data_IF_935385346062
#
_entry.id   IF_935385346062
#
_cell.length_a   1.000
_cell.length_b   1.000
_cell.length_c   1.000
_cell.angle_alpha   90.00
_cell.angle_beta   90.00
_cell.angle_gamma   90.00
#
_symmetry.space_group_name_H-M   'P 1'
#
loop_
_entity.id
_entity.type
_entity.pdbx_description
1 polymer ?
#
# COMPACT_ATOMS: atom_id res chain seq x y z
N UNK A 1 -17.01 -13.64 65.67
CA UNK A 1 -16.58 -14.44 64.79
C UNK A 1 -16.63 -13.11 63.40
N UNK A 2 -15.31 -12.74 63.12
CA UNK A 2 -15.33 -11.40 61.86
C UNK A 2 -14.86 -12.37 60.90
N UNK A 3 -15.70 -11.96 59.80
CA UNK A 3 -15.49 -12.49 58.44
C UNK A 3 -14.85 -11.25 57.11
N UNK A 4 -13.55 -11.11 57.52
CA UNK A 4 -13.06 -9.40 56.76
C UNK A 4 -13.16 -10.27 55.18
N UNK A 5 -13.92 -9.44 54.43
CA UNK A 5 -13.87 -10.19 52.68
C UNK A 5 -12.45 -8.96 52.51
N UNK A 6 -11.58 -9.20 52.27
CA UNK A 6 -10.78 -8.73 51.31
C UNK A 6 -11.40 -8.24 50.08
N UNK A 7 -11.79 -7.13 49.44
CA UNK A 7 -11.55 -6.53 48.16
C UNK A 7 -10.70 -6.48 47.63
N UNK A 8 -10.30 -7.33 46.47
CA UNK A 8 -8.89 -7.16 45.39
C UNK A 8 -9.67 -5.84 45.02
N UNK A 9 -8.81 -5.17 45.00
CA UNK A 9 -8.96 -3.84 43.66
C UNK A 9 -8.09 -4.71 42.13
N UNK A 10 -9.65 -4.91 41.04
CA UNK A 10 -8.71 -5.16 39.86
C UNK A 10 -7.88 -3.64 39.56
N UNK A 11 -6.55 -4.13 38.75
CA UNK A 11 -6.17 -3.02 38.42
C UNK A 11 -6.75 -2.40 37.10
N UNK A 12 -6.21 -0.82 37.70
CA UNK A 12 -6.75 0.61 36.56
C UNK A 12 -6.43 -0.33 35.22
N UNK A 13 -6.83 -0.35 34.05
CA UNK A 13 -6.71 -0.38 32.56
C UNK A 13 -6.42 0.90 32.49
N UNK A 14 -5.40 1.33 32.49
CA UNK A 14 -4.78 2.96 31.94
C UNK A 14 -4.88 3.14 30.43
N UNK A 15 -5.94 3.98 29.90
CA UNK A 15 -6.19 3.89 28.57
C UNK A 15 -4.88 4.05 27.57
N UNK A 16 -4.94 2.92 26.57
CA UNK A 16 -3.56 3.42 25.36
C UNK A 16 -3.45 4.91 25.14
N UNK A 17 -2.11 5.63 25.50
CA UNK A 17 -2.27 6.78 24.79
C UNK A 17 -2.66 6.53 23.90
N UNK A 18 -3.33 7.87 22.94
CA UNK A 18 -4.28 8.67 21.85
C UNK A 18 -3.19 8.19 20.93
N UNK A 19 -3.32 7.85 19.87
CA UNK A 19 -2.42 7.88 18.24
C UNK A 19 -2.06 9.30 17.90
N UNK A 20 -0.78 9.21 17.34
CA UNK A 20 -0.17 10.77 17.08
C UNK A 20 -0.88 10.95 15.97
N UNK A 21 -1.03 12.37 16.11
CA UNK A 21 -1.95 13.53 15.28
C UNK A 21 -0.62 13.38 13.83
N UNK A 22 -1.23 13.62 12.85
CA UNK A 22 -0.08 13.95 11.20
C UNK A 22 0.90 15.05 12.04
N UNK A 23 0.89 15.92 12.42
CA UNK A 23 1.16 17.24 12.53
C UNK A 23 2.37 16.74 13.96
N UNK A 24 2.08 15.95 14.98
CA UNK A 24 2.89 15.60 15.76
C UNK A 24 4.15 14.46 14.96
N UNK A 25 3.36 13.90 13.91
CA UNK A 25 4.59 13.01 13.13
C UNK A 25 5.55 13.79 12.29
N UNK A 26 4.73 15.06 11.39
CA UNK A 26 5.61 15.57 10.92
C UNK A 26 6.78 16.25 11.22
N UNK A 27 6.14 16.48 12.96
CA UNK A 27 7.43 17.38 13.57
C UNK A 27 8.41 16.57 14.16
N UNK A 28 8.16 15.07 14.04
CA UNK A 28 9.05 14.31 14.10
C UNK A 28 9.95 13.64 13.53
N UNK A 29 10.11 14.34 12.30
CA UNK A 29 10.94 14.09 11.26
C UNK A 29 12.37 14.75 12.02
N UNK A 30 13.47 13.75 11.58
CA UNK A 30 14.57 14.62 11.95
C UNK A 30 14.80 15.80 10.82
N UNK A 31 15.21 17.09 11.14
CA UNK A 31 15.89 17.59 10.12
C UNK A 31 16.84 17.72 9.54
N UNK A 32 17.55 17.66 8.17
CA UNK A 32 19.06 16.93 8.08
C UNK A 32 19.45 18.55 7.63
N UNK A 33 18.97 19.22 7.96
CA UNK A 33 19.87 20.88 7.82
C UNK A 33 20.66 21.40 8.70
N UNK A 34 21.92 21.92 8.74
CA UNK A 34 22.33 22.95 9.72
C UNK A 34 22.07 23.66 10.47
N UNK A 35 22.02 23.05 11.51
CA UNK A 35 21.14 25.04 12.59
C UNK A 35 21.07 26.37 11.79
N UNK A 36 22.53 26.84 11.29
CA UNK A 36 22.88 28.03 10.57
C UNK A 36 21.98 28.13 9.27
N UNK A 37 21.33 27.01 8.43
CA UNK A 37 20.35 26.79 7.29
C UNK A 37 19.18 26.66 7.96
N UNK A 38 18.53 26.26 9.25
CA UNK A 38 17.17 26.61 9.37
C UNK A 38 16.82 27.55 9.65
N UNK A 39 16.25 28.09 8.34
CA UNK A 39 15.65 29.77 8.39
C UNK A 39 13.87 29.29 8.24
N UNK A 40 13.13 28.31 8.60
CA UNK A 40 12.07 27.91 8.24
C UNK A 40 12.19 26.40 9.12
N UNK A 41 11.00 26.46 10.19
CA UNK A 41 11.11 25.05 10.73
C UNK A 41 10.41 24.20 9.76
N UNK A 42 10.67 22.47 10.07
CA UNK A 42 11.12 21.42 8.76
C UNK A 42 9.33 21.39 8.71
N UNK A 43 9.18 21.66 10.48
CA UNK A 43 7.17 20.56 10.33
C UNK A 43 6.73 22.09 9.10
N UNK A 44 6.67 23.11 9.41
CA UNK A 44 6.26 24.23 8.86
C UNK A 44 5.97 24.20 7.12
N UNK A 45 7.88 23.56 6.55
CA UNK A 45 7.79 23.06 5.23
C UNK A 45 6.80 22.25 5.41
N UNK A 46 7.05 20.76 5.56
CA UNK A 46 6.04 19.76 5.11
C UNK A 46 4.78 19.88 5.38
N UNK A 47 4.29 21.06 6.27
CA UNK A 47 2.42 20.62 6.22
C UNK A 47 2.09 22.16 4.85
N UNK A 48 3.01 22.97 4.45
CA UNK A 48 2.66 23.67 3.66
C UNK A 48 2.70 22.91 2.38
N UNK A 49 3.77 21.85 2.12
CA UNK A 49 3.64 21.02 1.09
C UNK A 49 2.39 20.21 1.33
N UNK A 50 1.89 19.56 2.13
CA UNK A 50 1.04 18.67 2.27
C UNK A 50 -0.35 19.71 2.19
N UNK A 51 -0.20 20.72 2.16
CA UNK A 51 -1.71 21.70 1.77
C UNK A 51 -1.83 22.01 0.53
N UNK A 52 -0.55 22.34 0.45
CA UNK A 52 -0.53 22.47 -1.49
C UNK A 52 -1.07 21.10 -2.17
N UNK A 53 -0.12 19.85 -1.77
CA UNK A 53 -0.86 18.63 -2.63
C UNK A 53 -2.12 18.69 -2.34
N UNK A 54 -2.85 18.72 -0.91
CA UNK A 54 -4.43 18.61 -1.03
C UNK A 54 -5.42 19.61 -2.06
N UNK A 55 -4.96 20.54 -1.89
CA UNK A 55 -5.41 22.22 -2.89
C UNK A 55 -5.49 22.30 -4.31
N UNK A 56 -4.32 20.83 -5.24
CA UNK A 56 -3.99 20.66 -6.52
C UNK A 56 -2.61 21.03 -6.96
N UNK A 57 -1.86 21.34 -6.00
CA UNK A 57 -0.50 22.03 -6.15
C UNK A 57 -0.10 20.55 -6.24
N UNK A 58 1.19 20.24 -7.35
CA UNK A 58 2.31 19.05 -7.95
C UNK A 58 3.36 19.59 -7.78
N UNK A 59 3.62 20.53 -7.04
CA UNK A 59 5.75 20.41 -7.13
C UNK A 59 5.99 21.62 -6.14
N UNK A 60 7.22 22.02 -6.09
CA UNK A 60 7.78 23.14 -5.33
C UNK A 60 7.16 24.20 -5.23
N UNK A 61 7.01 25.01 -7.04
CA UNK A 61 6.46 26.36 -7.22
C UNK A 61 5.63 26.73 -6.90
N UNK A 62 4.12 25.46 -6.90
CA UNK A 62 2.93 25.50 -6.04
C UNK A 62 2.94 25.44 -4.75
N UNK A 63 3.70 24.51 -4.00
CA UNK A 63 3.72 24.94 -3.08
C UNK A 63 4.44 26.50 -2.25
N UNK A 64 5.10 27.03 -2.88
CA UNK A 64 5.43 28.37 -2.40
C UNK A 64 4.53 29.28 -2.80
N UNK A 65 3.43 28.94 -4.00
CA UNK A 65 2.49 29.98 -4.48
C UNK A 65 1.63 30.06 -3.37
N UNK A 66 1.28 28.90 -2.78
CA UNK A 66 0.00 28.30 -1.92
C UNK A 66 0.34 28.80 -0.60
N UNK A 67 1.96 28.91 0.32
CA UNK A 67 2.09 29.40 1.31
C UNK A 67 2.09 30.62 1.37
N UNK A 68 2.67 31.52 -0.21
CA UNK A 68 2.52 32.78 -0.17
C UNK A 68 0.69 33.81 0.02
N UNK A 69 0.16 32.40 -0.73
CA UNK A 69 -1.22 32.81 -0.82
C UNK A 69 -2.26 33.06 0.38
N UNK A 70 -1.96 32.01 1.03
CA UNK A 70 -2.61 31.67 1.90
C UNK A 70 -1.93 31.69 3.19
N UNK A 71 -0.56 32.68 3.42
CA UNK A 71 0.67 32.90 4.73
C UNK A 71 -0.58 33.10 5.85
N UNK A 72 -1.62 34.06 5.94
CA UNK A 72 -2.00 34.79 7.12
C UNK A 72 -2.84 33.31 7.74
N UNK A 73 -3.51 32.41 7.17
CA UNK A 73 -4.44 31.66 7.07
C UNK A 73 -3.03 30.55 7.91
N UNK A 74 -2.03 30.65 7.37
CA UNK A 74 -0.97 29.57 7.92
C UNK A 74 -0.63 29.60 9.08
N UNK A 75 -0.28 31.40 9.40
CA UNK A 75 0.05 31.77 10.74
C UNK A 75 -0.83 31.36 12.05
N UNK A 76 -2.31 31.31 11.73
CA UNK A 76 -3.31 30.64 13.23
C UNK A 76 -2.58 29.24 13.61
N UNK A 77 -2.17 28.18 12.82
CA UNK A 77 -0.98 27.56 13.56
C UNK A 77 -0.11 26.60 12.98
N UNK A 78 0.69 27.66 12.34
CA UNK A 78 2.43 27.60 12.05
C UNK A 78 3.12 28.62 12.44
N UNK A 79 4.38 28.64 13.04
CA UNK A 79 5.39 29.59 13.12
C UNK A 79 5.65 30.42 12.18
N UNK A 80 6.11 30.02 10.81
CA UNK A 80 6.70 30.84 10.06
C UNK A 80 7.91 31.73 10.58
N UNK A 81 8.68 31.70 11.35
CA UNK A 81 9.39 32.39 11.85
C UNK A 81 10.62 33.21 10.60
N UNK A 82 10.43 33.21 9.77
CA UNK A 82 10.95 33.92 8.53
C UNK A 82 10.41 34.12 7.48
N UNK A 83 8.59 33.38 7.54
CA UNK A 83 7.69 33.74 6.21
C UNK A 83 7.14 32.69 5.61
N UNK A 84 7.48 32.31 4.62
CA UNK A 84 7.04 31.65 3.72
C UNK A 84 8.01 30.82 3.11
N UNK A 85 8.69 29.48 2.79
CA UNK A 85 9.49 29.33 2.21
C UNK A 85 9.68 29.40 0.51
N UNK A 86 10.58 29.80 -0.10
CA UNK A 86 10.57 29.91 -1.10
C UNK A 86 10.57 28.29 -1.98
N UNK A 87 10.56 28.37 -3.12
CA UNK A 87 10.56 26.90 -3.95
C UNK A 87 12.03 26.41 -4.00
N UNK A 88 13.01 26.75 -3.83
CA UNK A 88 14.08 26.74 -3.83
C UNK A 88 14.38 25.82 -2.36
N UNK A 89 13.88 26.45 -1.55
CA UNK A 89 13.80 25.94 0.20
C UNK A 89 13.15 24.82 -0.17
N UNK A 90 11.93 24.97 -0.50
CA UNK A 90 10.94 23.22 -0.45
C UNK A 90 12.13 22.35 -1.07
N UNK A 91 12.39 22.25 -1.65
CA UNK A 91 13.49 21.75 -3.21
C UNK A 91 14.52 21.47 -2.29
N UNK A 92 15.35 21.87 -1.84
CA UNK A 92 16.50 21.84 -0.73
C UNK A 92 15.86 20.29 0.36
N UNK A 93 15.16 20.82 1.18
CA UNK A 93 14.28 20.10 2.23
C UNK A 93 14.26 18.96 1.42
N UNK A 94 12.96 18.71 0.91
CA UNK A 94 12.52 17.62 0.30
C UNK A 94 14.01 16.50 -0.31
N UNK A 95 14.91 17.13 -0.93
CA UNK A 95 15.88 16.70 -1.69
C UNK A 95 16.86 15.83 -0.36
N UNK A 96 16.70 16.44 1.10
CA UNK A 96 17.60 16.55 2.13
C UNK A 96 16.88 15.67 3.33
N UNK A 97 15.62 15.34 2.94
CA UNK A 97 15.27 14.25 4.30
C UNK A 97 15.25 13.17 3.73
N UNK A 98 15.93 12.18 4.65
CA UNK A 98 15.96 11.03 4.89
C UNK A 98 14.97 10.35 4.66
N UNK A 99 14.39 9.53 3.75
CA UNK A 99 13.47 8.96 3.40
C UNK A 99 13.06 7.59 4.30
N UNK A 100 13.99 7.39 5.08
CA UNK A 100 13.27 6.36 5.94
C UNK A 100 12.78 6.67 7.16
N UNK A 101 13.16 8.11 7.55
CA UNK A 101 12.37 8.58 8.78
C UNK A 101 11.21 9.64 8.22
N UNK A 102 10.91 9.38 7.33
CA UNK A 102 10.27 10.40 6.44
C UNK A 102 8.90 9.27 6.37
N UNK A 103 9.22 8.09 5.65
CA UNK A 103 8.58 6.89 5.69
C UNK A 103 8.06 5.88 7.25
N UNK A 104 8.62 6.16 8.51
CA UNK A 104 8.41 6.24 9.42
C UNK A 104 7.37 7.08 10.24
N UNK A 105 7.18 8.37 9.91
CA UNK A 105 6.45 9.18 10.09
C UNK A 105 4.89 8.64 9.85
N UNK A 106 5.32 8.82 8.53
CA UNK A 106 4.16 7.80 7.67
C UNK A 106 3.18 6.86 8.03
N UNK A 107 3.85 5.83 8.53
CA UNK A 107 3.93 4.29 8.89
C UNK A 107 3.01 4.51 10.22
N UNK A 108 3.27 5.09 11.13
CA UNK A 108 3.31 6.05 12.49
C UNK A 108 2.19 6.41 12.04
N UNK A 109 1.95 7.56 11.51
CA UNK A 109 0.36 8.33 11.36
C UNK A 109 -0.55 7.71 10.85
N UNK A 110 -0.27 6.77 9.64
CA UNK A 110 -1.71 5.58 9.58
C UNK A 110 -2.07 4.67 9.98
N UNK A 111 -1.07 4.06 10.89
CA UNK A 111 -1.32 2.96 12.12
C UNK A 111 -2.49 3.49 12.79
N UNK A 112 -2.47 4.97 13.38
CA UNK A 112 -3.22 5.66 14.35
C UNK A 112 -4.54 6.02 13.44
N UNK A 113 -4.72 6.09 12.39
CA UNK A 113 -5.97 6.03 11.55
C UNK A 113 -6.74 5.07 10.84
N UNK A 114 -5.73 3.77 10.67
CA UNK A 114 -6.00 2.63 10.58
C UNK A 114 -6.63 1.51 11.61
N UNK A 115 -8.06 1.20 11.95
CA UNK A 115 -9.31 0.62 12.77
C UNK A 115 -8.36 -0.45 13.12
N UNK A 116 -8.23 -1.06 12.07
CA UNK A 116 -8.05 -2.59 12.04
C UNK A 116 -7.26 -3.11 10.86
N UNK A 117 -5.72 -4.00 10.87
CA UNK A 117 -5.66 -4.50 9.69
C UNK A 117 -5.58 -6.33 9.36
N UNK A 118 -6.31 -6.29 11.23
CA UNK A 118 -6.90 -7.78 10.78
C UNK A 118 -7.76 -8.33 9.50
N UNK A 119 -7.39 -9.24 8.93
CA UNK A 119 -8.50 -10.27 7.87
C UNK A 119 -8.42 -8.80 6.38
N UNK A 120 -7.41 -7.95 6.89
CA UNK A 120 -7.70 -7.16 5.38
C UNK A 120 -6.54 -7.43 4.40
N UNK A 121 -6.26 -7.51 2.96
CA UNK A 121 -5.14 -7.96 2.19
C UNK A 121 -5.05 -6.12 1.76
N UNK A 122 -3.13 -6.67 2.49
CA UNK A 122 -2.33 -5.57 1.57
C UNK A 122 -1.45 -6.31 0.38
N UNK A 123 -2.11 -5.36 -0.68
CA UNK A 123 -1.32 -5.70 -1.79
C UNK A 123 0.24 -4.87 -2.26
N UNK A 124 0.77 -5.59 -1.95
CA UNK A 124 2.55 -4.78 -2.49
C UNK A 124 2.53 -5.20 -3.68
N UNK A 125 2.31 -3.81 -4.56
CA UNK A 125 3.08 -3.64 -5.59
C UNK A 125 4.16 -3.00 -6.30
N UNK A 126 4.41 -2.74 -7.32
CA UNK A 126 5.37 -1.48 -7.69
C UNK A 126 4.88 -0.87 -9.08
N UNK A 127 5.78 0.65 -9.03
CA UNK A 127 5.12 1.95 -9.80
C UNK A 127 6.74 2.49 -9.75
N UNK A 128 6.92 2.78 -11.67
CA UNK A 128 7.87 3.48 -12.38
C UNK A 128 6.91 4.84 -11.88
N UNK A 129 7.81 6.08 -11.52
CA UNK A 129 7.98 7.08 -11.76
C UNK A 129 8.39 7.99 -12.99
N UNK A 130 7.84 8.08 -14.00
CA UNK A 130 8.25 8.00 -15.56
C UNK A 130 8.80 9.47 -15.92
N UNK A 131 8.66 10.21 -15.16
CA UNK A 131 9.01 11.78 -15.72
C UNK A 131 10.29 12.38 -14.34
N UNK A 132 10.49 11.37 -13.35
CA UNK A 132 11.61 11.85 -12.69
C UNK A 132 13.19 11.65 -13.03
N UNK A 133 13.01 10.83 -14.47
CA UNK A 133 14.09 10.65 -15.09
C UNK A 133 15.51 11.68 -15.15
N UNK A 134 16.77 11.11 -14.47
CA UNK A 134 17.54 12.22 -14.70
C UNK A 134 18.28 11.56 -16.23
N UNK A 135 19.53 12.60 -16.55
CA UNK A 135 19.87 12.22 -17.68
C UNK A 135 21.45 10.97 -16.98
N UNK A 136 21.43 9.73 -17.13
CA UNK A 136 22.01 9.15 -16.54
C UNK A 136 21.88 8.08 -15.25
N UNK A 137 20.50 7.93 -14.93
CA UNK A 137 19.94 7.73 -14.18
C UNK A 137 18.70 6.78 -14.30
N UNK A 138 18.88 5.29 -13.47
CA UNK A 138 17.39 4.81 -13.93
C UNK A 138 16.15 5.53 -13.65
N UNK A 139 15.28 5.17 -13.92
CA UNK A 139 14.08 6.17 -13.70
C UNK A 139 13.39 5.11 -12.39
N UNK A 140 13.45 6.18 -11.64
CA UNK A 140 12.76 5.70 -9.98
C UNK A 140 12.09 4.95 -10.24
N UNK A 141 11.66 3.65 -9.12
CA UNK A 141 10.88 2.40 -9.43
C UNK A 141 10.31 2.46 -7.71
N UNK A 142 9.28 2.54 -7.72
CA UNK A 142 8.76 2.51 -6.00
C UNK A 142 7.64 1.51 -5.50
N UNK A 143 7.99 0.55 -4.88
CA UNK A 143 6.66 -0.69 -4.01
C UNK A 143 6.87 0.12 -3.06
N UNK A 144 4.88 0.02 -3.28
CA UNK A 144 4.04 0.43 -2.26
C UNK A 144 2.87 -0.46 -1.37
N UNK A 145 2.82 -0.72 -0.25
CA UNK A 145 1.73 -1.24 0.53
C UNK A 145 0.38 -0.65 -0.03
N UNK A 146 -0.63 -1.10 -0.18
CA UNK A 146 -1.93 -0.88 0.15
C UNK A 146 -3.11 -1.84 0.54
N UNK A 147 -3.71 -0.96 1.95
CA UNK A 147 -4.67 -2.29 2.64
C UNK A 147 -6.05 -1.75 2.33
N UNK A 148 -6.56 -3.01 1.16
CA UNK A 148 -8.15 -3.20 0.36
C UNK A 148 -9.27 -2.63 1.02
N UNK A 149 -9.57 -3.25 1.95
CA UNK A 149 -10.73 -3.09 2.79
C UNK A 149 -10.72 -1.63 3.42
N UNK A 150 -9.76 -1.27 3.91
CA UNK A 150 -9.24 0.26 4.92
C UNK A 150 -9.19 1.56 4.10
N UNK A 151 -8.90 1.35 2.27
CA UNK A 151 -8.59 1.85 1.12
C UNK A 151 -7.42 2.69 1.21
N UNK A 152 -6.28 2.23 2.35
CA UNK A 152 -5.19 3.34 2.69
C UNK A 152 -3.66 2.98 2.21
N UNK A 153 -2.93 3.18 1.70
CA UNK A 153 -1.77 3.16 1.56
C UNK A 153 -0.51 3.33 2.93
N UNK A 154 -0.55 2.19 3.43
CA UNK A 154 0.60 1.57 4.22
C UNK A 154 1.84 2.32 4.62
N UNK A 155 2.77 2.16 3.27
CA UNK A 155 3.87 2.76 2.99
C UNK A 155 4.26 2.63 1.99
N UNK A 156 5.65 3.30 1.49
CA UNK A 156 6.65 3.01 0.18
C UNK A 156 7.72 2.92 0.56
N UNK A 157 8.95 2.11 -0.77
CA UNK A 157 10.02 2.12 -0.51
C UNK A 157 10.78 2.75 -1.84
N UNK A 158 11.82 3.27 -2.49
CA UNK A 158 12.03 3.36 -3.77
C UNK A 158 13.35 2.12 -4.02
N UNK A 159 12.98 1.69 -4.68
CA UNK A 159 13.86 0.51 -5.29
C UNK A 159 15.12 1.49 -5.61
N UNK A 160 16.23 0.56 -5.31
CA UNK A 160 17.72 1.05 -5.13
C UNK A 160 18.00 1.13 -7.01
N UNK A 161 18.73 1.67 -7.22
CA UNK A 161 19.03 2.10 -8.90
C UNK A 161 19.74 0.63 -9.39
N UNK A 162 20.43 0.06 -8.58
CA UNK A 162 21.51 -1.52 -9.05
C UNK A 162 20.15 -2.58 -8.81
N UNK A 163 19.18 -2.32 -8.49
CA UNK A 163 18.89 -3.80 -7.72
C UNK A 163 16.95 -3.76 -8.05
N UNK A 164 16.18 -4.09 -7.80
CA UNK A 164 14.80 -4.78 -8.06
C UNK A 164 13.88 -4.67 -7.17
N UNK A 165 12.74 -4.76 -7.33
CA UNK A 165 11.54 -4.89 -6.19
C UNK A 165 11.62 -6.01 -5.23
N UNK A 166 12.66 -7.32 -5.63
CA UNK A 166 13.12 -8.25 -4.62
C UNK A 166 13.99 -7.82 -2.95
N UNK A 167 14.62 -6.50 -3.31
CA UNK A 167 15.62 -5.94 -2.41
C UNK A 167 14.53 -4.59 -1.52
N UNK A 168 13.41 -4.67 -2.32
CA UNK A 168 13.02 -2.73 -1.93
C UNK A 168 11.49 -3.73 -0.85
N UNK A 169 11.10 -4.95 -1.08
CA UNK A 169 9.65 -5.63 -0.78
C UNK A 169 10.30 -5.58 0.87
N UNK A 170 11.42 -6.17 1.04
CA UNK A 170 11.77 -6.87 2.68
C UNK A 170 12.01 -5.49 3.31
N UNK A 171 12.33 -4.28 2.82
CA UNK A 171 12.45 -3.38 3.62
C UNK A 171 11.21 -2.77 3.69
N UNK A 172 10.17 -2.94 3.15
CA UNK A 172 8.90 -2.20 3.43
C UNK A 172 8.17 -3.06 4.26
N UNK A 173 8.58 -4.54 3.95
CA UNK A 173 7.82 -5.32 5.22
C UNK A 173 8.62 -5.20 6.44
N UNK A 174 9.86 -4.93 6.70
CA UNK A 174 10.05 -4.34 8.23
C UNK A 174 9.30 -3.33 8.65
N UNK A 175 9.10 -2.17 8.67
CA UNK A 175 8.62 -0.97 8.46
C UNK A 175 6.80 -1.21 8.80
N UNK A 176 6.34 -1.94 8.21
CA UNK A 176 4.92 -2.60 8.03
C UNK A 176 4.26 -3.44 8.95
N UNK A 177 3.07 -3.14 9.96
CA UNK A 177 2.57 -3.66 10.84
C UNK A 177 1.53 -4.58 10.12
N UNK A 178 1.86 -5.95 9.77
CA UNK A 178 0.98 -6.76 8.75
C UNK A 178 0.06 -7.75 9.93
N UNK A 179 0.15 -7.77 11.14
CA UNK A 179 -0.42 -9.10 12.15
C UNK A 179 -1.50 -9.75 11.49
N UNK A 180 -2.09 -10.77 10.91
CA UNK A 180 -3.48 -11.50 10.98
C UNK A 180 -4.09 -10.18 9.62
N UNK A 181 -3.11 -9.72 9.06
CA UNK A 181 -3.60 -9.58 7.17
C UNK A 181 -3.22 -11.02 6.77
N UNK A 182 -3.69 -10.30 4.90
CA UNK A 182 -3.50 -11.48 4.17
C UNK A 182 -2.28 -10.79 2.81
N UNK A 183 -1.32 -10.66 3.25
CA UNK A 183 -0.30 -9.80 1.96
C UNK A 183 -0.40 -10.44 0.78
N UNK A 184 0.00 -9.89 -0.39
CA UNK A 184 -0.81 -10.67 -2.17
C UNK A 184 1.02 -9.62 -2.42
N UNK A 185 1.63 -10.59 -3.34
CA UNK A 185 2.80 -9.59 -4.23
C UNK A 185 2.42 -10.80 -5.60
N UNK A 186 3.17 -9.62 -6.22
CA UNK A 186 3.26 -10.33 -8.05
C UNK A 186 4.23 -11.33 -8.21
N UNK A 187 4.51 -11.79 -8.85
CA UNK A 187 5.14 -13.11 -9.43
C UNK A 187 6.91 -12.80 -9.12
N UNK A 188 7.53 -11.40 -9.53
CA UNK A 188 8.69 -10.88 -8.54
C UNK A 188 8.95 -10.64 -7.42
N UNK A 189 8.08 -10.67 -6.51
CA UNK A 189 8.32 -10.62 -5.39
C UNK A 189 7.86 -12.21 -4.74
N UNK A 190 7.62 -13.01 -5.50
CA UNK A 190 7.68 -14.61 -5.09
C UNK A 190 8.78 -15.31 -4.73
N UNK A 191 9.12 -14.73 -3.74
CA UNK A 191 10.08 -15.20 -3.00
C UNK A 191 10.61 -15.97 -1.54
N UNK A 192 11.15 -16.97 -1.24
CA UNK A 192 11.31 -17.99 -0.10
C UNK A 192 11.92 -16.87 1.12
N UNK A 193 12.04 -16.08 0.90
CA UNK A 193 12.33 -15.05 1.96
C UNK A 193 11.89 -13.87 2.30
N UNK A 194 10.74 -13.82 1.66
CA UNK A 194 9.62 -12.44 1.25
C UNK A 194 8.70 -13.56 2.28
N UNK A 195 8.27 -14.49 2.02
CA UNK A 195 7.31 -15.61 2.41
C UNK A 195 7.74 -15.57 3.78
N UNK A 196 9.14 -16.02 4.23
CA UNK A 196 9.26 -15.81 5.36
C UNK A 196 9.09 -14.80 6.51
N UNK A 197 9.45 -13.63 5.83
CA UNK A 197 9.37 -12.58 6.37
C UNK A 197 8.19 -12.10 6.81
N UNK A 198 7.18 -12.35 5.66
CA UNK A 198 5.33 -12.04 6.03
C UNK A 198 5.02 -13.18 7.22
N UNK A 199 5.77 -14.14 7.11
CA UNK A 199 4.92 -15.30 8.18
C UNK A 199 5.33 -14.92 9.31
N UNK A 200 6.83 -14.47 9.90
CA UNK A 200 7.34 -13.98 10.91
C UNK A 200 6.66 -12.99 11.25
N UNK A 201 6.01 -12.01 10.64
CA UNK A 201 4.98 -10.41 11.21
C UNK A 201 3.81 -11.39 11.65
N UNK A 202 3.33 -12.20 11.63
CA UNK A 202 1.78 -13.19 11.98
C UNK A 202 1.20 -12.85 11.14
N UNK A 203 1.56 -12.75 9.70
CA UNK A 203 0.32 -12.83 8.47
C UNK A 203 0.50 -14.19 7.81
N UNK A 204 -0.63 -13.59 6.77
CA UNK A 204 -0.41 -15.14 5.98
C UNK A 204 -0.54 -14.25 4.39
N UNK A 205 -0.01 -15.23 3.19
CA UNK A 205 0.30 -15.03 2.06
C UNK A 205 -0.27 -15.45 0.71
N UNK A 206 -0.71 -14.60 -0.28
CA UNK A 206 -0.76 -15.17 -1.74
C UNK A 206 0.17 -14.48 -2.52
N UNK A 207 1.00 -15.01 -3.06
CA UNK A 207 2.28 -14.88 -3.72
C UNK A 207 1.90 -15.47 -5.53
N UNK A 208 1.86 -14.61 -6.42
CA UNK A 208 1.42 -15.38 -7.29
C UNK A 208 2.96 -15.86 -8.10
N UNK A 209 2.93 -17.28 -8.54
CA UNK A 209 4.01 -17.91 -9.58
C UNK A 209 4.14 -17.84 -10.96
N UNK A 210 4.71 -17.35 -11.56
CA UNK A 210 5.07 -17.68 -12.74
C UNK A 210 6.55 -18.39 -13.41
N UNK A 211 7.18 -18.04 -14.37
CA UNK A 211 8.40 -18.69 -14.77
C UNK A 211 9.63 -18.30 -14.28
N UNK A 212 9.32 -17.52 -13.24
CA UNK A 212 10.70 -17.02 -12.46
C UNK A 212 10.94 -18.33 -11.30
N UNK A 213 10.39 -18.93 -10.97
CA UNK A 213 10.17 -20.24 -10.80
C UNK A 213 9.68 -21.36 -11.28
N UNK A 214 10.71 -21.80 -12.84
CA UNK A 214 10.02 -22.55 -13.69
C UNK A 214 9.42 -23.94 -13.17
N UNK A 215 10.60 -24.87 -12.22
CA UNK A 215 10.14 -26.18 -11.60
C UNK A 215 8.73 -25.72 -11.23
N UNK A 216 8.57 -25.32 -9.84
CA UNK A 216 7.48 -25.00 -9.17
C UNK A 216 6.27 -24.61 -9.56
N UNK A 217 6.63 -24.04 -10.71
CA UNK A 217 5.06 -23.32 -11.65
C UNK A 217 5.01 -24.48 -12.99
N UNK A 218 5.52 -25.27 -13.30
CA UNK A 218 5.25 -26.45 -14.06
C UNK A 218 4.50 -27.33 -13.35
N UNK A 219 5.28 -27.90 -12.34
CA UNK A 219 4.82 -28.58 -11.31
C UNK A 219 3.20 -28.63 -10.78
N UNK A 220 3.61 -27.47 -10.24
CA UNK A 220 2.06 -26.86 -9.85
C UNK A 220 0.85 -26.51 -11.10
N UNK A 221 1.33 -26.69 -12.18
CA UNK A 221 0.64 -26.23 -13.48
C UNK A 221 0.12 -27.77 -13.68
N UNK A 222 0.47 -28.64 -13.81
CA UNK A 222 0.44 -30.29 -13.79
C UNK A 222 -0.32 -30.99 -13.13
N UNK A 223 0.13 -30.62 -11.86
CA UNK A 223 -1.06 -30.73 -10.66
C UNK A 223 -2.44 -30.65 -11.19
N UNK A 224 -3.02 -29.10 -11.52
CA UNK A 224 -4.30 -28.35 -11.71
C UNK A 224 -4.66 -29.26 -12.89
N UNK A 225 -3.59 -29.05 -13.96
CA UNK A 225 -4.01 -30.06 -15.16
C UNK A 225 -4.74 -31.44 -14.93
N UNK A 226 -4.22 -32.10 -13.98
CA UNK A 226 -4.73 -33.46 -13.65
C UNK A 226 -6.18 -33.35 -13.04
N UNK A 227 -6.02 -32.13 -11.89
CA UNK A 227 -7.30 -32.39 -10.90
C UNK A 227 -8.32 -32.03 -11.55
N UNK A 228 -8.20 -30.58 -12.51
CA UNK A 228 -9.41 -30.28 -12.77
C UNK A 228 -9.39 -29.96 -14.01
N UNK A 229 -10.56 -30.49 -14.72
CA UNK A 229 -10.58 -30.28 -16.49
C UNK A 229 -10.73 -29.00 -16.51
N UNK A 230 -10.53 -28.04 -17.97
CA UNK A 230 -10.94 -26.93 -18.10
C UNK A 230 -11.86 -26.90 -18.18
N UNK A 231 -12.52 -25.20 -17.64
CA UNK A 231 -13.98 -24.73 -17.56
C UNK A 231 -14.77 -26.01 -16.06
N UNK A 232 -14.24 -26.83 -15.46
CA UNK A 232 -14.84 -27.34 -15.04
C UNK A 232 -15.46 -26.79 -12.88
N UNK A 233 -16.58 -27.11 -12.93
CA UNK A 233 -16.81 -26.47 -11.06
C UNK A 233 -16.68 -27.58 -10.35
N UNK A 234 -15.85 -28.68 -10.71
CA UNK A 234 -15.56 -29.82 -9.67
C UNK A 234 -14.64 -30.41 -9.99
N UNK A 235 -13.37 -31.27 -8.48
CA UNK A 235 -12.50 -31.57 -9.43
C UNK A 235 -12.59 -33.11 -9.75
N UNK A 236 -11.35 -33.20 -10.14
CA UNK A 236 -11.47 -35.00 -11.28
C UNK A 236 -11.33 -36.21 -9.55
N UNK A 237 -11.67 -37.77 -10.03
CA UNK A 237 -11.29 -38.06 -8.93
C UNK A 237 -9.48 -38.50 -7.94
N UNK A 238 -9.00 -37.86 -9.24
CA UNK A 238 -7.08 -37.44 -8.65
C UNK A 238 -7.14 -36.77 -6.82
N UNK A 239 -8.00 -35.94 -7.01
CA UNK A 239 -8.05 -35.18 -5.71
C UNK A 239 -7.98 -36.11 -4.22
N UNK A 240 -7.81 -35.99 -3.28
CA UNK A 240 -7.95 -36.49 -1.74
C UNK A 240 -9.16 -35.27 -1.70
N UNK A 241 -10.19 -36.29 -1.31
CA UNK A 241 -11.40 -35.59 -0.38
C UNK A 241 -11.18 -34.83 0.29
N UNK A 242 -11.51 -33.67 0.48
CA UNK A 242 -11.67 -32.66 1.29
C UNK A 242 -10.30 -32.00 1.82
N UNK A 243 -9.53 -31.89 0.34
CA UNK A 243 -8.24 -31.48 0.56
C UNK A 243 -8.25 -29.97 -0.62
N UNK A 244 -8.92 -30.31 -1.55
CA UNK A 244 -9.70 -29.05 -2.67
C UNK A 244 -11.09 -28.43 -2.13
N UNK A 245 -11.12 -27.06 -2.06
CA UNK A 245 -12.15 -26.04 -2.82
C UNK A 245 -12.11 -25.53 -3.90
N UNK A 246 -13.38 -24.70 -4.32
CA UNK A 246 -13.81 -24.02 -6.02
C UNK A 246 -14.86 -22.79 -5.52
N UNK A 247 -14.68 -21.90 -6.02
CA UNK A 247 -15.55 -21.04 -5.82
C UNK A 247 -15.38 -20.22 -7.25
N UNK A 248 -16.94 -19.33 -7.27
CA UNK A 248 -17.05 -18.84 -9.14
C UNK A 248 -17.34 -16.83 -8.66
N UNK A 249 -16.71 -16.08 -9.58
CA UNK A 249 -17.56 -15.40 -9.65
C UNK A 249 -17.19 -14.98 -10.80
N UNK A 250 -18.85 -13.90 -11.25
CA UNK A 250 -19.12 -13.66 -12.21
C UNK A 250 -19.16 -11.87 -12.81
N UNK A 251 -18.73 -10.89 -13.01
CA UNK A 251 -18.65 -10.08 -13.68
C UNK A 251 -19.31 -9.46 -14.72
N UNK A 252 -19.95 -8.75 -14.64
CA UNK A 252 -20.55 -8.10 -16.27
C UNK A 252 -19.83 -6.71 -15.73
N UNK A 253 -19.52 -5.98 -16.82
CA UNK A 253 -19.31 -4.59 -16.75
C UNK A 253 -19.09 -3.92 -18.30
N UNK A 254 -19.52 -2.84 -18.85
CA UNK A 254 -19.17 -2.44 -20.12
C UNK A 254 -19.22 -3.25 -21.34
N UNK A 255 -19.87 -4.10 -21.97
CA UNK A 255 -19.68 -4.67 -22.87
C UNK A 255 -18.64 -6.24 -22.27
N UNK A 256 -18.19 -6.14 -21.76
CA UNK A 256 -17.18 -7.67 -21.03
C UNK A 256 -18.18 -8.41 -19.94
N UNK A 257 -18.25 -9.71 -20.24
CA UNK A 257 -18.74 -10.99 -19.28
C UNK A 257 -17.17 -11.59 -18.55
N UNK A 258 -16.61 -11.52 -17.27
CA UNK A 258 -15.61 -12.21 -17.09
C UNK A 258 -15.90 -13.38 -15.89
N UNK A 259 -16.05 -14.49 -16.28
CA UNK A 259 -16.10 -15.23 -15.56
C UNK A 259 -14.55 -16.03 -15.09
N UNK A 260 -14.43 -16.06 -13.35
CA UNK A 260 -13.39 -16.34 -12.89
C UNK A 260 -13.36 -18.18 -11.74
N UNK A 261 -12.63 -18.71 -11.96
CA UNK A 261 -12.84 -19.72 -11.12
C UNK A 261 -11.86 -20.18 -10.52
N UNK A 262 -11.64 -20.17 -8.98
CA UNK A 262 -10.53 -19.95 -8.10
C UNK A 262 -10.65 -21.35 -7.44
N UNK A 263 -9.56 -22.15 -7.56
CA UNK A 263 -9.61 -23.17 -6.65
C UNK A 263 -8.32 -23.10 -5.96
N UNK A 264 -8.65 -23.76 -4.42
CA UNK A 264 -7.24 -23.88 -3.76
C UNK A 264 -7.30 -25.28 -3.51
N UNK A 265 -5.91 -25.62 -3.25
CA UNK A 265 -5.68 -27.38 -2.79
C UNK A 265 -4.47 -27.19 -1.51
N UNK A 266 -5.15 -27.96 -0.61
CA UNK A 266 -4.01 -28.27 0.77
C UNK A 266 -3.30 -29.30 0.60
N UNK A 267 -3.28 -30.18 -0.92
CA UNK A 267 -2.51 -31.44 -0.95
C UNK A 267 -1.19 -30.79 -1.76
N UNK A 268 -0.25 -30.53 -0.61
CA UNK A 268 0.58 -30.23 -0.64
C UNK A 268 2.09 -31.26 -0.49
N UNK A 269 1.65 -32.17 -0.41
CA UNK A 269 2.69 -33.31 0.74
C UNK A 269 3.48 -33.77 -0.79
N UNK A 270 2.73 -33.92 -1.93
CA UNK A 270 3.82 -34.06 -3.10
C UNK A 270 4.82 -33.54 -3.59
N UNK A 271 4.75 -31.89 -3.26
CA UNK A 271 5.62 -30.75 -3.76
C UNK A 271 7.23 -30.82 -2.58
N UNK A 272 8.03 -31.11 -3.29
CA UNK A 272 9.49 -31.54 -2.81
C UNK A 272 10.00 -30.25 -2.07
N UNK A 273 9.83 -28.84 -2.50
CA UNK A 273 9.96 -27.66 -2.27
C UNK A 273 9.28 -27.25 -1.25
N UNK A 274 8.07 -28.18 -0.88
CA UNK A 274 7.37 -27.09 0.34
C UNK A 274 8.18 -26.86 1.72
N UNK A 275 9.18 -27.54 2.19
CA UNK A 275 9.67 -26.98 3.20
C UNK A 275 10.59 -25.55 3.57
N UNK A 276 10.73 -25.16 1.93
CA UNK A 276 11.99 -23.94 1.93
C UNK A 276 11.21 -23.12 1.64
N UNK A 277 9.57 -22.99 1.70
CA UNK A 277 8.59 -21.91 1.76
C UNK A 277 7.40 -21.84 3.45
N UNK A 278 8.31 -20.87 4.12
CA UNK A 278 7.60 -20.87 5.39
C UNK A 278 6.05 -20.64 5.31
N UNK A 279 5.50 -21.72 6.41
CA UNK A 279 4.18 -21.74 6.40
C UNK A 279 2.90 -21.98 5.52
N UNK A 280 3.84 -22.53 4.41
CA UNK A 280 3.31 -22.56 2.90
C UNK A 280 1.91 -23.79 3.33
N UNK A 281 0.70 -23.78 2.75
CA UNK A 281 -0.21 -24.44 3.61
C UNK A 281 -1.31 -25.09 2.30
N UNK A 282 -0.89 -24.07 1.27
CA UNK A 282 -1.96 -24.40 0.11
C UNK A 282 -1.64 -23.88 -1.04
N UNK A 283 -1.77 -24.56 -2.67
CA UNK A 283 -1.79 -23.89 -3.55
C UNK A 283 -2.75 -23.41 -4.18
N UNK A 284 -3.02 -22.38 -4.51
CA UNK A 284 -3.74 -21.56 -5.55
C UNK A 284 -4.02 -21.69 -7.01
N UNK A 285 -5.33 -21.94 -7.54
CA UNK A 285 -5.17 -21.52 -9.25
C UNK A 285 -6.45 -20.54 -9.52
N UNK A 286 -6.41 -19.77 -10.48
CA UNK A 286 -7.54 -18.85 -11.09
C UNK A 286 -7.46 -18.62 -12.42
N UNK A 287 -8.39 -19.33 -12.91
CA UNK A 287 -8.83 -19.41 -14.42
C UNK A 287 -10.18 -18.06 -14.77
N UNK A 288 -9.25 -17.38 -15.75
CA UNK A 288 -10.16 -16.54 -15.88
C UNK A 288 -10.71 -16.19 -17.42
N UNK A 289 -12.20 -16.58 -17.51
CA UNK A 289 -12.42 -16.87 -18.80
C UNK A 289 -13.05 -15.20 -18.89
N UNK A 290 -12.71 -14.77 -20.13
CA UNK A 290 -13.38 -13.22 -20.96
C UNK A 290 -13.66 -13.19 -22.34
N UNK A 291 -15.01 -13.10 -22.25
CA UNK A 291 -16.01 -12.73 -23.39
C UNK A 291 -15.84 -11.15 -23.46
N UNK A 292 -15.15 -10.16 -24.90
CA UNK A 292 -15.07 -9.18 -25.31
C UNK A 292 -15.38 -9.56 -26.62
N UNK A 293 -16.63 -8.58 -27.04
CA UNK A 293 -17.03 -8.60 -28.70
C UNK A 293 -16.76 -9.69 -29.41
N UNK A 294 -17.60 -11.12 -28.56
CA UNK A 294 -17.49 -12.51 -29.35
C UNK A 294 -16.42 -12.72 -29.17
N UNK A 295 -15.10 -12.50 -29.17
CA UNK A 295 -13.98 -13.50 -28.43
C UNK A 295 -14.05 -13.61 -27.06
N UNK A 296 -13.60 -14.84 -26.64
CA UNK A 296 -13.17 -15.73 -25.63
C UNK A 296 -11.67 -15.80 -25.55
N UNK A 297 -11.22 -14.99 -23.88
CA UNK A 297 -10.19 -15.83 -23.79
C UNK A 297 -10.22 -16.80 -22.57
N UNK A 298 -8.61 -17.79 -22.10
CA UNK A 298 -8.95 -18.19 -21.15
C UNK A 298 -7.46 -18.14 -20.45
N UNK A 299 -7.02 -17.66 -19.32
CA UNK A 299 -5.82 -17.25 -18.99
C UNK A 299 -5.85 -18.11 -17.43
N UNK A 300 -5.21 -19.07 -16.88
CA UNK A 300 -4.39 -19.57 -16.01
C UNK A 300 -3.65 -19.35 -15.08
N UNK A 301 -3.63 -18.85 -13.77
CA UNK A 301 -2.44 -18.04 -12.69
C UNK A 301 -2.66 -19.08 -11.72
N UNK A 302 -1.30 -19.68 -11.22
CA UNK A 302 -0.97 -20.28 -10.07
C UNK A 302 -0.51 -19.23 -9.17
N UNK A 303 -0.66 -19.69 -7.59
CA UNK A 303 -0.30 -19.19 -6.65
C UNK A 303 0.43 -20.19 -5.58
N UNK A 304 1.50 -19.97 -4.71
CA UNK A 304 1.88 -20.50 -3.00
C UNK A 304 1.34 -19.25 -2.31
N UNK A 305 0.06 -20.27 -1.02
CA UNK A 305 -0.41 -19.63 0.11
C UNK A 305 0.04 -19.97 0.96
N UNK A 306 -0.13 -19.40 1.85
CA UNK A 306 -0.08 -19.56 3.37
C UNK A 306 -1.83 -20.26 4.30
N UNK A 307 -2.72 -19.69 3.09
CA UNK A 307 -4.03 -20.01 3.75
C UNK A 307 -4.53 -21.25 3.85
N UNK A 308 -4.93 -21.98 4.77
CA UNK A 308 -5.52 -22.84 4.79
C UNK A 308 -7.25 -23.18 3.75
N UNK A 309 -7.81 -23.99 3.87
CA UNK A 309 -8.36 -24.31 2.88
C UNK A 309 -9.86 -23.28 2.87
N UNK A 310 -9.17 -21.98 2.69
CA UNK A 310 -10.37 -20.98 2.20
C UNK A 310 -10.51 -20.32 1.36
N UNK A 311 -10.85 -21.14 -0.28
CA UNK A 311 -11.03 -20.74 -1.08
C UNK A 311 -11.89 -19.22 -1.57
N UNK A 312 -12.59 -18.69 -0.66
CA UNK A 312 -13.59 -17.69 -0.75
C UNK A 312 -12.27 -16.67 0.15
N UNK A 313 -11.26 -16.56 0.72
CA UNK A 313 -10.72 -15.55 1.20
C UNK A 313 -9.29 -15.03 0.37
N UNK A 314 -8.72 -16.56 -0.63
CA UNK A 314 -8.18 -16.86 -1.18
C UNK A 314 -8.67 -16.08 -2.46
N UNK A 315 -10.01 -15.60 -3.34
CA UNK A 315 -10.48 -15.34 -4.36
C UNK A 315 -10.40 -13.94 -3.68
N UNK A 316 -10.34 -13.40 -2.60
CA UNK A 316 -10.73 -11.42 -1.90
C UNK A 316 -9.40 -11.46 -2.36
N UNK A 317 -8.40 -12.32 -2.31
CA UNK A 317 -6.93 -11.56 -1.36
C UNK A 317 -6.47 -11.41 -2.86
N UNK A 318 -6.76 -12.27 -4.19
CA UNK A 318 -6.31 -12.65 -5.51
C UNK A 318 -7.31 -10.76 -6.07
N UNK A 319 -8.31 -10.91 -5.96
CA UNK A 319 -8.80 -9.62 -6.52
C UNK A 319 -8.55 -8.01 -5.86
N UNK A 320 -8.10 -8.48 -4.64
CA UNK A 320 -7.65 -7.06 -4.17
C UNK A 320 -6.35 -6.44 -4.59
N UNK A 321 -5.49 -7.90 -4.93
CA UNK A 321 -3.92 -7.65 -4.90
C UNK A 321 -4.28 -6.66 -7.02
N UNK A 322 -5.26 -6.60 -7.74
CA UNK A 322 -5.54 -6.19 -8.67
C UNK A 322 -6.16 -5.29 -8.83
N UNK A 323 -6.90 -4.63 -7.38
CA UNK A 323 -7.76 -3.44 -7.18
C UNK A 323 -6.44 -2.34 -6.43
N UNK A 324 -5.29 -3.02 -6.45
CA UNK A 324 -3.85 -1.73 -6.08
C UNK A 324 -3.78 -0.78 -7.38
N UNK A 325 -4.37 -0.91 -8.63
CA UNK A 325 -4.04 -0.25 -9.89
C UNK A 325 -5.06 1.16 -9.67
N UNK A 326 -6.20 0.77 -9.39
CA UNK A 326 -7.25 1.62 -9.43
C UNK A 326 -7.17 2.61 -8.46
N UNK A 327 -7.57 2.25 -7.29
CA UNK A 327 -7.83 3.15 -5.98
C UNK A 327 -6.21 3.57 -5.54
N UNK A 328 -5.04 3.43 -5.71
CA UNK A 328 -3.80 4.19 -5.71
C UNK A 328 -3.20 4.53 -6.63
N UNK A 329 -2.71 3.56 -7.93
CA UNK A 329 -1.86 3.99 -8.89
C UNK A 329 -2.66 4.95 -9.81
N UNK A 330 -3.77 4.36 -10.46
CA UNK A 330 -4.59 6.08 -11.32
C UNK A 330 -4.75 6.81 -10.52
N UNK A 331 -5.30 6.65 -8.83
CA UNK A 331 -5.31 8.24 -8.27
C UNK A 331 -4.47 9.11 -8.69
N UNK A 332 -3.01 8.51 -8.33
CA UNK A 332 -1.71 9.09 -7.96
C UNK A 332 -1.43 9.29 -9.37
N UNK A 333 -1.47 8.73 -10.60
CA UNK A 333 -1.07 9.31 -11.54
C UNK A 333 -2.13 10.60 -12.34
N UNK A 334 -3.29 10.40 -12.50
CA UNK A 334 -4.59 10.95 -12.61
C UNK A 334 -5.29 12.45 -11.65
N UNK A 335 -4.86 11.75 -10.06
CA UNK A 335 -5.22 13.17 -9.42
C UNK A 335 -4.44 13.78 -8.98
N UNK A 336 -3.35 12.76 -8.80
CA UNK A 336 -2.01 13.96 -7.93
C UNK A 336 -1.02 14.35 -8.94
N UNK A 337 -0.96 14.04 -11.11
CA UNK A 337 -0.20 13.93 -11.46
C UNK A 337 1.21 13.49 -11.14
N UNK A 338 1.47 12.35 -10.14
CA UNK A 338 2.77 11.61 -10.01
C UNK A 338 3.63 11.32 -11.23
N UNK A 339 3.46 10.65 -12.40
CA UNK A 339 4.12 10.79 -13.14
C UNK A 339 4.16 12.10 -14.01
N UNK A 340 4.08 12.97 -13.83
CA UNK A 340 4.30 14.21 -14.29
C UNK A 340 5.62 15.06 -13.44
N UNK A 341 5.70 14.49 -12.06
CA UNK A 341 7.12 14.85 -11.60
C UNK A 341 8.11 14.92 -11.80
N UNK A 342 8.83 16.17 -12.17
CA UNK A 342 9.97 16.50 -12.30
C UNK A 342 10.86 16.76 -11.39
N UNK A 343 10.85 16.36 -9.83
CA UNK A 343 11.31 16.27 -8.85
C UNK A 343 12.98 15.18 -9.21
N UNK A 344 14.18 15.52 -9.11
CA UNK A 344 15.16 14.43 -9.42
C UNK A 344 16.17 14.35 -8.96
N UNK A 345 16.23 15.58 -7.87
CA UNK A 345 17.53 15.89 -7.09
C UNK A 345 17.43 14.77 -5.78
N UNK A 346 18.57 14.19 -5.75
CA UNK A 346 18.53 13.70 -4.21
C UNK A 346 17.33 12.54 -4.42
N UNK A 347 16.91 13.03 -3.08
CA UNK A 347 15.31 12.29 -2.46
C UNK A 347 14.03 12.51 -2.60
N UNK A 348 14.38 13.73 -3.30
CA UNK A 348 12.83 14.58 -3.70
C UNK A 348 12.25 13.90 -4.44
N UNK A 349 12.21 12.89 -5.25
CA UNK A 349 11.03 12.29 -5.89
C UNK A 349 10.41 10.98 -5.05
N UNK A 350 10.95 10.81 -4.31
CA UNK A 350 10.93 9.70 -3.05
C UNK A 350 9.54 10.00 -1.86
N UNK A 351 10.19 11.58 -1.46
CA UNK A 351 9.74 12.38 -0.29
C UNK A 351 8.47 13.03 -0.80
N UNK A 352 8.24 13.37 -2.06
CA UNK A 352 7.27 13.97 -2.81
C UNK A 352 6.13 12.78 -2.97
N UNK A 353 6.82 11.60 -3.29
CA UNK A 353 5.61 10.32 -3.20
C UNK A 353 5.04 9.97 -2.11
N UNK A 354 6.02 9.91 -1.02
CA UNK A 354 5.55 9.89 0.51
C UNK A 354 4.19 11.13 0.68
N UNK A 355 4.97 12.16 0.30
CA UNK A 355 3.62 13.10 0.78
C UNK A 355 2.41 13.20 -0.42
N UNK A 356 2.28 12.72 -1.26
CA UNK A 356 1.19 12.55 -2.46
C UNK A 356 0.38 11.39 -1.50
N UNK A 357 0.82 10.23 -1.03
CA UNK A 357 0.04 9.13 -0.34
C UNK A 357 -0.44 9.71 1.31
N UNK A 358 0.26 10.90 1.76
CA UNK A 358 -0.45 11.03 3.28
C UNK A 358 -1.47 11.78 2.56
N UNK A 359 -1.60 12.67 1.58
CA UNK A 359 -2.48 13.73 0.78
C UNK A 359 -3.43 12.98 0.28
N UNK A 360 -3.16 11.32 -0.32
CA UNK A 360 -4.22 10.56 -0.83
C UNK A 360 -5.49 10.02 0.54
N UNK A 361 -4.07 9.39 1.50
CA UNK A 361 -5.00 8.80 2.48
C UNK A 361 -5.91 10.20 3.65
N UNK A 362 -5.22 11.06 3.49
CA UNK A 362 -6.73 12.21 3.89
C UNK A 362 -7.65 12.94 3.60
N UNK A 363 -7.58 12.55 1.95
CA UNK A 363 -8.83 12.65 0.64
C UNK A 363 -10.03 11.08 1.05
N UNK A 364 -9.32 10.24 1.38
CA UNK A 364 -9.85 9.01 0.92
C UNK A 364 -10.56 8.29 2.47
N UNK A 365 -9.87 9.27 3.53
CA UNK A 365 -10.16 9.21 4.88
C UNK A 365 -11.27 9.82 4.70
N UNK A 366 -11.76 10.76 4.30
CA UNK A 366 -13.03 11.89 4.97
C UNK A 366 -13.85 11.24 3.88
N UNK A 367 -15.40 10.83 4.94
CA UNK A 367 -16.20 10.56 4.64
C UNK A 367 -17.52 10.95 3.38
N UNK A 368 -16.97 11.49 2.57
CA UNK A 368 -17.70 12.40 1.49
C UNK A 368 -18.16 11.64 0.43
N UNK A 369 -19.21 10.06 0.52
CA UNK A 369 -19.63 9.42 -0.63
C UNK A 369 -19.42 9.94 -1.89
N UNK A 370 -20.44 11.04 -1.77
CA UNK A 370 -20.79 11.92 -3.22
C UNK A 370 -19.97 12.47 -3.76
N UNK A 371 -19.13 12.99 -3.17
CA UNK A 371 -17.61 13.69 -3.83
C UNK A 371 -16.46 13.20 -4.27
N UNK A 372 -15.93 13.35 -5.73
CA UNK A 372 -15.39 12.41 -6.34
C UNK A 372 -13.83 13.00 -5.38
N UNK A 373 -13.00 12.01 -5.32
CA UNK A 373 -11.34 12.34 -5.07
C UNK A 373 -10.89 13.74 -5.43
N UNK A 374 -10.74 13.61 -6.54
CA UNK A 374 -10.49 15.07 -7.67
C UNK A 374 -11.67 16.56 -6.95
N UNK A 375 -12.95 15.88 -6.73
CA UNK A 375 -13.67 17.11 -6.08
C UNK A 375 -12.88 17.89 -4.58
N UNK A 376 -13.36 16.83 -3.88
CA UNK A 376 -12.56 17.12 -2.50
C UNK A 376 -11.15 17.70 -2.46
N UNK A 377 -10.38 18.01 -3.87
CA UNK A 377 -9.18 18.88 -3.93
C UNK A 377 -9.30 19.96 -3.84
N UNK A 378 -10.70 20.60 -5.45
CA UNK A 378 -11.23 21.65 -5.46
C UNK A 378 -11.52 22.39 -4.31
N UNK A 379 -12.67 21.10 -3.37
CA UNK A 379 -13.69 22.12 -2.32
C UNK A 379 -12.27 22.70 -1.30
N UNK A 380 -11.04 21.63 -1.10
CA UNK A 380 -10.11 22.32 0.31
C UNK A 380 -9.15 23.67 -0.99
N UNK A 381 -9.33 23.80 -2.36
CA UNK A 381 -8.90 24.27 -2.59
C UNK A 381 -9.39 26.12 -2.12
N UNK A 382 -10.85 25.38 -2.61
CA UNK A 382 -12.01 26.56 -2.53
C UNK A 382 -12.61 26.70 -1.22
N UNK A 383 -12.59 26.07 -0.26
CA UNK A 383 -13.07 26.29 1.49
C UNK A 383 -11.62 25.97 2.24
N UNK A 384 -11.65 26.88 3.44
CA UNK A 384 -10.26 26.63 4.15
C UNK A 384 -10.88 25.64 5.43
N UNK A 385 -12.28 25.46 5.78
CA UNK A 385 -12.43 24.99 6.65
C UNK A 385 -12.41 23.69 6.17
N UNK A 386 -13.09 23.25 4.84
CA UNK A 386 -12.50 21.95 4.60
C UNK A 386 -11.28 21.14 4.22
N UNK A 387 -10.29 22.37 4.10
CA UNK A 387 -9.02 21.93 4.48
C UNK A 387 -8.72 21.75 5.78
N UNK A 388 -9.38 22.21 7.00
CA UNK A 388 -8.73 21.87 7.81
C UNK A 388 -9.78 20.78 8.41
N UNK A 389 -10.68 20.47 8.51
CA UNK A 389 -11.25 19.15 8.21
C UNK A 389 -9.81 18.05 7.74
N UNK A 390 -9.45 18.33 6.72
CA UNK A 390 -8.81 17.19 5.88
C UNK A 390 -7.61 16.50 6.85
N UNK A 391 -7.09 18.11 7.54
CA UNK A 391 -5.84 18.03 8.41
C UNK A 391 -6.08 17.54 9.95
N UNK A 392 -7.51 17.53 10.45
CA UNK A 392 -7.77 17.29 11.34
C UNK A 392 -7.01 18.63 12.14
N UNK A 393 -7.21 19.95 12.05
CA UNK A 393 -6.74 21.00 13.09
C UNK A 393 -8.40 22.08 12.91
#
# INVERSE_FOLDING_TARGET
MNNDHAHANAPEHTPAPAPPTLVECLAAVEDPRMNRTRRHKLVDVLTIGLCSMLTGGEGFNDMALFGRIKRDWLREFLELPKGVPTHDTFNRVFSAIDPRCFLDCFVRWVRGICPALEGDVVAIDGKALRHALDEGNPIPYIVSAWAAQNRLALGQVKVDDKSNEITAIPELLKALYLKGCIVTIDAMGCQKEIAAQIAEKGADYVLALKGNHATAHEEIALFFEKTVAPCATAPTDFVTPGTMDFHETVDKDHGRLEIRHYWLSTDIGWFQDRKLWKKLASFGMVESMRLVRGKCSIERRFFLCSLTLDVKAFAVAVRAHWGVENPLHWCLDVIFREDQSRARCKHAAQNLATLRRIALNLIKKNERPQVSQRQKRILAALDTAFLEELLGI
#
